data_IF_000955350760
#
_entry.id   IF_000955350760
#
_cell.length_a   1.000
_cell.length_b   1.000
_cell.length_c   1.000
_cell.angle_alpha   90.00
_cell.angle_beta   90.00
_cell.angle_gamma   90.00
#
_symmetry.space_group_name_H-M   'P 1'
#
loop_
_entity.id
_entity.type
_entity.pdbx_description
1 polymer ?
#
# COMPACT_ATOMS: atom_id res chain seq x y z
N UNK A 1 7.94 12.53 12.06
CA UNK A 1 7.43 12.15 13.03
C UNK A 1 6.45 11.12 12.94
N UNK A 2 5.25 11.31 12.18
CA UNK A 2 4.42 10.16 11.79
C UNK A 2 4.66 8.97 11.91
N UNK A 3 5.68 8.85 11.36
CA UNK A 3 6.13 7.33 11.20
C UNK A 3 6.51 6.88 12.44
N UNK A 4 7.03 7.38 13.09
CA UNK A 4 7.60 6.98 14.14
C UNK A 4 6.94 5.91 15.24
N UNK A 5 5.95 6.54 15.89
CA UNK A 5 4.54 6.60 16.35
C UNK A 5 4.37 5.06 16.33
N UNK A 6 3.93 4.95 15.33
CA UNK A 6 3.67 3.36 14.76
C UNK A 6 4.57 2.49 15.28
N UNK A 7 5.70 2.76 14.57
CA UNK A 7 6.51 2.09 14.85
C UNK A 7 6.99 1.45 16.31
N UNK A 8 7.12 2.46 17.51
CA UNK A 8 7.06 2.54 18.76
C UNK A 8 6.08 1.80 19.18
N UNK A 9 5.10 2.00 18.75
CA UNK A 9 3.54 1.14 19.40
C UNK A 9 3.82 -0.41 19.21
N UNK A 10 4.22 -0.71 17.62
CA UNK A 10 4.18 -1.87 17.08
C UNK A 10 5.30 -2.64 18.72
N UNK A 11 6.48 -1.92 18.54
CA UNK A 11 7.56 -2.73 19.25
C UNK A 11 6.93 -2.88 20.45
N UNK A 12 6.34 -1.75 21.57
CA UNK A 12 5.80 -2.21 22.72
C UNK A 12 4.69 -3.11 22.14
N UNK A 13 3.55 -3.41 21.89
CA UNK A 13 3.05 -4.51 21.68
C UNK A 13 4.09 -5.53 21.44
N UNK A 14 4.59 -5.74 20.81
CA UNK A 14 5.59 -7.21 20.84
C UNK A 14 5.82 -7.24 21.86
N UNK A 15 6.47 -6.43 22.88
CA UNK A 15 7.30 -6.45 23.92
C UNK A 15 6.27 -7.16 24.97
N UNK A 16 5.14 -5.97 24.92
CA UNK A 16 3.99 -6.86 25.72
C UNK A 16 3.57 -8.38 25.65
N UNK A 17 3.18 -8.74 24.59
CA UNK A 17 2.38 -9.99 24.21
C UNK A 17 4.36 -11.24 24.66
N UNK A 18 5.23 -10.63 24.10
CA UNK A 18 6.10 -11.52 24.78
C UNK A 18 6.64 -11.41 26.12
N UNK A 19 6.53 -10.22 26.54
CA UNK A 19 6.20 -10.92 28.48
C UNK A 19 4.95 -11.41 29.09
N UNK A 20 3.96 -11.61 28.09
CA UNK A 20 2.32 -11.29 28.57
C UNK A 20 2.45 -13.29 28.32
N UNK A 21 3.22 -14.14 27.20
CA UNK A 21 3.15 -14.92 26.73
C UNK A 21 4.13 -15.52 27.91
N UNK A 22 5.63 -15.25 28.18
CA UNK A 22 6.88 -15.92 29.24
C UNK A 22 5.88 -15.68 30.54
N UNK A 23 4.87 -15.17 31.19
CA UNK A 23 4.37 -15.02 32.32
C UNK A 23 3.37 -16.09 32.37
N UNK A 24 2.50 -16.35 31.44
CA UNK A 24 1.32 -17.65 31.62
C UNK A 24 2.41 -19.16 31.91
N UNK A 25 2.31 -19.04 33.26
CA UNK A 25 2.68 -20.58 33.92
C UNK A 25 1.35 -21.39 33.98
N UNK A 26 1.48 -22.40 33.37
CA UNK A 26 0.85 -23.74 33.38
C UNK A 26 -0.68 -23.76 34.33
N UNK A 27 -2.09 -23.45 33.73
CA UNK A 27 -3.19 -23.95 34.14
C UNK A 27 -3.56 -24.93 32.97
N UNK A 28 -3.37 -26.36 33.69
CA UNK A 28 -4.60 -26.89 34.01
C UNK A 28 -5.53 -27.68 32.43
N UNK A 29 -4.26 -28.39 31.40
CA UNK A 29 -5.45 -29.38 30.70
C UNK A 29 -5.42 -30.53 31.38
N UNK A 30 -7.00 -30.43 31.71
CA UNK A 30 -7.63 -31.22 32.55
C UNK A 30 -9.11 -31.40 31.95
N UNK A 31 -9.40 -32.21 30.94
CA UNK A 31 -10.49 -32.80 30.42
C UNK A 31 -10.32 -32.43 29.09
N UNK A 32 -10.84 -34.22 28.89
CA UNK A 32 -11.06 -34.30 27.47
C UNK A 32 -12.33 -33.91 27.11
N UNK A 33 -12.62 -33.37 25.47
CA UNK A 33 -13.41 -33.25 24.84
C UNK A 33 -14.69 -33.82 25.21
N UNK A 34 -16.04 -33.55 25.17
CA UNK A 34 -17.37 -34.17 24.55
C UNK A 34 -17.16 -34.99 23.51
N UNK A 35 -16.65 -34.54 22.74
CA UNK A 35 -16.36 -34.61 21.22
C UNK A 35 -15.73 -36.36 21.59
N UNK A 36 -14.49 -35.51 21.88
CA UNK A 36 -13.04 -37.04 22.18
C UNK A 36 -14.10 -38.68 23.19
N UNK A 37 -14.84 -38.34 24.28
CA UNK A 37 -15.34 -38.90 24.98
C UNK A 37 -16.47 -39.70 24.43
N UNK A 38 -17.38 -39.22 23.02
CA UNK A 38 -17.99 -39.38 22.36
C UNK A 38 -18.26 -40.58 21.71
N UNK A 39 -16.55 -40.43 21.22
CA UNK A 39 -16.43 -40.81 19.84
C UNK A 39 -15.62 -42.51 20.54
N UNK A 40 -14.92 -42.36 21.38
CA UNK A 40 -14.43 -43.40 21.75
C UNK A 40 -16.18 -44.62 22.64
N UNK A 41 -16.53 -43.61 23.52
CA UNK A 41 -17.88 -44.76 24.06
C UNK A 41 -18.19 -45.57 22.48
N UNK A 42 -18.03 -44.98 21.46
CA UNK A 42 -18.88 -45.70 20.13
C UNK A 42 -17.98 -45.98 19.15
N UNK A 43 -16.78 -46.74 19.96
CA UNK A 43 -15.49 -47.47 19.15
C UNK A 43 -15.88 -48.87 19.18
N UNK A 44 -16.37 -49.53 18.18
CA UNK A 44 -16.47 -51.03 18.19
C UNK A 44 -15.73 -51.54 18.31
N UNK A 45 -13.73 -51.25 18.08
CA UNK A 45 -12.65 -52.15 17.82
C UNK A 45 -12.10 -52.08 19.43
N UNK A 46 -12.81 -51.74 20.30
CA UNK A 46 -12.72 -51.73 22.31
C UNK A 46 -13.77 -52.82 22.62
N UNK A 47 -14.91 -53.16 22.03
CA UNK A 47 -15.29 -54.27 22.27
C UNK A 47 -14.85 -56.03 21.69
N UNK A 48 -14.27 -56.63 22.25
CA UNK A 48 -14.00 -58.10 21.66
C UNK A 48 -15.28 -59.05 22.08
N UNK A 49 -16.17 -59.22 21.34
CA UNK A 49 -16.98 -60.10 21.88
C UNK A 49 -17.46 -61.35 22.59
N UNK A 50 -16.91 -61.25 23.41
CA UNK A 50 -16.43 -62.03 24.84
C UNK A 50 -16.93 -61.50 25.80
N UNK A 51 -18.05 -62.32 26.47
CA UNK A 51 -19.29 -62.02 27.57
C UNK A 51 -18.22 -61.85 28.94
N UNK A 52 -17.73 -60.81 28.84
CA UNK A 52 -17.21 -60.50 30.71
C UNK A 52 -18.18 -59.25 30.66
N UNK A 53 -18.66 -58.87 31.42
CA UNK A 53 -19.65 -57.27 32.23
C UNK A 53 -18.29 -56.45 32.54
N UNK A 54 -18.54 -55.77 31.60
CA UNK A 54 -17.57 -54.69 31.68
C UNK A 54 -17.57 -54.10 32.70
N UNK A 55 -15.88 -54.51 33.20
CA UNK A 55 -16.37 -53.51 34.81
C UNK A 55 -16.19 -52.24 34.58
N UNK A 56 -17.54 -51.62 35.51
CA UNK A 56 -17.64 -50.55 35.42
C UNK A 56 -16.29 -49.27 36.02
N UNK A 57 -15.81 -48.65 35.50
CA UNK A 57 -15.07 -48.17 35.97
C UNK A 57 -14.75 -47.79 37.64
N UNK A 58 -15.96 -47.65 38.13
CA UNK A 58 -16.01 -47.69 40.21
C UNK A 58 -15.54 -49.28 40.37
N UNK A 59 -15.53 -50.57 39.29
CA UNK A 59 -14.93 -52.04 39.72
C UNK A 59 -13.89 -52.04 39.77
N UNK A 60 -13.45 -51.45 38.29
CA UNK A 60 -11.77 -51.27 38.22
C UNK A 60 -10.96 -50.15 38.99
N UNK A 61 -11.32 -49.54 39.60
CA UNK A 61 -10.72 -48.31 40.79
C UNK A 61 -10.74 -49.02 42.18
N UNK A 62 -11.86 -49.66 42.49
CA UNK A 62 -12.23 -50.75 43.71
C UNK A 62 -10.96 -52.16 43.33
N UNK A 63 -11.25 -52.79 42.61
CA UNK A 63 -10.05 -53.98 42.21
C UNK A 63 -8.61 -53.04 42.19
N UNK A 64 -8.37 -52.24 41.84
CA UNK A 64 -7.31 -51.31 41.62
C UNK A 64 -6.69 -51.06 42.97
N UNK A 65 -7.44 -50.36 44.08
CA UNK A 65 -7.18 -50.06 45.45
C UNK A 65 -6.99 -51.48 46.25
N UNK A 66 -8.05 -52.48 45.85
CA UNK A 66 -7.92 -53.98 46.95
C UNK A 66 -6.81 -54.54 46.40
N UNK A 67 -5.92 -54.49 45.31
CA UNK A 67 -4.74 -54.98 44.78
C UNK A 67 -3.54 -54.10 45.75
N UNK A 68 -3.88 -53.11 45.56
CA UNK A 68 -2.65 -52.18 46.13
C UNK A 68 -2.68 -52.27 47.67
N UNK A 69 -3.87 -52.79 48.06
CA UNK A 69 -3.74 -53.09 49.85
C UNK A 69 -3.11 -54.46 50.52
N UNK A 70 -3.31 -55.51 49.40
CA UNK A 70 -2.83 -56.70 49.46
C UNK A 70 -1.59 -57.18 49.44
N UNK A 71 -0.62 -56.12 48.58
CA UNK A 71 0.86 -56.11 48.97
C UNK A 71 1.24 -55.39 50.41
N UNK A 72 1.31 -55.77 51.40
CA UNK A 72 2.56 -55.48 52.22
C UNK A 72 3.52 -56.00 52.17
N UNK A 73 4.22 -54.93 50.76
CA UNK A 73 5.69 -55.20 50.69
C UNK A 73 6.19 -54.92 52.55
N UNK A 74 7.44 -55.56 52.99
CA UNK A 74 7.76 -54.77 54.22
C UNK A 74 8.74 -54.08 54.03
N UNK A 75 8.49 -53.52 55.04
CA UNK A 75 8.64 -51.68 55.49
C UNK A 75 10.08 -51.67 55.37
N UNK A 76 10.71 -51.59 54.18
CA UNK A 76 12.40 -51.60 54.07
C UNK A 76 12.60 -49.93 54.73
N UNK A 77 13.10 -49.72 56.20
CA UNK A 77 13.59 -48.86 56.75
C UNK A 77 14.14 -47.68 55.78
N UNK A 78 13.38 -46.69 55.26
CA UNK A 78 13.83 -45.74 54.65
C UNK A 78 15.01 -44.80 55.16
N UNK A 79 16.31 -45.16 54.25
CA UNK A 79 17.53 -44.28 54.42
C UNK A 79 16.95 -42.93 54.97
N UNK A 80 17.96 -42.46 55.96
CA UNK A 80 17.41 -41.05 56.51
C UNK A 80 17.35 -39.98 55.56
N UNK A 81 15.45 -39.29 55.65
CA UNK A 81 15.70 -38.52 54.36
C UNK A 81 17.09 -37.04 53.59
N UNK A 82 17.53 -37.85 52.82
CA UNK A 82 18.58 -36.96 52.53
C UNK A 82 17.87 -35.26 52.52
N UNK A 83 19.15 -34.12 53.43
CA UNK A 83 18.12 -32.70 53.85
C UNK A 83 18.40 -32.45 52.08
N UNK A 84 17.25 -31.93 51.73
CA UNK A 84 17.36 -31.32 50.12
C UNK A 84 17.81 -30.14 50.41
N UNK A 85 19.08 -30.40 49.62
CA UNK A 85 20.17 -29.56 48.99
C UNK A 85 19.36 -28.75 47.75
N UNK A 86 19.11 -27.48 47.94
CA UNK A 86 18.13 -26.42 46.80
C UNK A 86 19.54 -26.59 45.79
N UNK A 87 19.07 -26.85 44.79
CA UNK A 87 20.16 -26.77 43.56
C UNK A 87 20.71 -25.54 43.20
N UNK A 88 21.93 -25.25 43.34
CA UNK A 88 22.95 -23.97 43.31
C UNK A 88 22.29 -23.74 41.81
N UNK A 89 21.52 -22.15 42.44
CA UNK A 89 21.10 -21.43 41.43
C UNK A 89 21.85 -21.19 40.63
N UNK A 90 23.48 -21.65 40.34
CA UNK A 90 24.49 -20.39 39.52
C UNK A 90 24.51 -22.44 38.68
N UNK A 91 24.03 -23.31 38.99
CA UNK A 91 24.35 -24.73 38.60
C UNK A 91 22.47 -24.96 37.37
N UNK A 92 21.89 -24.13 38.35
CA UNK A 92 20.60 -24.49 36.97
C UNK A 92 20.77 -22.90 35.78
N UNK A 93 21.98 -23.44 35.03
CA UNK A 93 21.66 -22.61 33.82
C UNK A 93 20.81 -22.94 32.93
N UNK A 94 20.75 -22.12 31.32
CA UNK A 94 19.22 -22.04 30.84
C UNK A 94 18.72 -23.78 30.74
N UNK A 95 17.25 -24.15 31.05
CA UNK A 95 17.36 -25.18 31.19
C UNK A 95 17.10 -25.55 29.72
N UNK A 96 17.23 -27.24 29.55
CA UNK A 96 16.83 -28.04 27.99
C UNK A 96 15.61 -27.33 27.33
N UNK A 97 14.45 -27.14 28.18
CA UNK A 97 13.41 -27.00 27.66
C UNK A 97 13.40 -24.76 27.76
N UNK A 98 13.95 -24.66 28.43
CA UNK A 98 13.88 -22.59 27.93
C UNK A 98 14.93 -23.06 26.51
N UNK A 99 16.06 -23.51 26.43
CA UNK A 99 16.69 -23.32 25.85
C UNK A 99 16.24 -23.28 23.98
N UNK A 100 15.24 -24.75 24.10
CA UNK A 100 14.62 -24.94 22.87
C UNK A 100 13.51 -24.46 22.54
N UNK A 101 13.05 -23.69 23.70
CA UNK A 101 11.51 -22.99 23.37
C UNK A 101 12.02 -21.08 22.76
N UNK A 102 13.09 -21.13 23.67
CA UNK A 102 13.83 -19.59 22.99
C UNK A 102 14.13 -19.69 21.72
N UNK A 103 14.76 -20.85 21.38
CA UNK A 103 15.66 -21.13 19.89
C UNK A 103 14.68 -21.18 18.87
N UNK A 104 13.45 -21.96 19.32
CA UNK A 104 12.00 -21.89 18.23
C UNK A 104 11.71 -20.95 17.82
N UNK A 105 11.01 -20.12 19.31
CA UNK A 105 10.54 -18.40 19.21
C UNK A 105 11.32 -17.50 18.74
N UNK A 106 12.78 -17.09 18.70
CA UNK A 106 13.47 -16.41 18.11
C UNK A 106 14.07 -16.79 16.86
N UNK A 107 14.22 -18.22 16.56
CA UNK A 107 13.77 -18.77 15.21
C UNK A 107 12.79 -17.97 13.91
N UNK A 108 11.69 -18.49 14.60
CA UNK A 108 10.45 -18.10 14.06
C UNK A 108 10.29 -16.80 13.84
N UNK A 109 10.51 -16.04 14.94
CA UNK A 109 10.75 -14.29 15.10
C UNK A 109 11.09 -13.72 13.92
N UNK A 110 12.49 -14.21 13.61
CA UNK A 110 13.67 -13.87 13.16
C UNK A 110 13.37 -14.18 11.98
N UNK A 111 12.76 -15.30 11.27
CA UNK A 111 11.89 -15.96 10.10
C UNK A 111 10.75 -14.79 9.95
N UNK A 112 10.23 -14.87 10.88
CA UNK A 112 9.02 -13.84 10.24
C UNK A 112 9.23 -12.35 9.80
N UNK A 113 9.75 -12.14 10.60
CA UNK A 113 10.23 -10.60 10.62
C UNK A 113 11.21 -10.55 9.09
N UNK A 114 11.43 -11.44 8.73
CA UNK A 114 12.58 -11.28 7.40
C UNK A 114 11.45 -11.28 6.47
N UNK A 115 10.69 -12.53 6.20
CA UNK A 115 9.72 -12.29 5.84
C UNK A 115 8.77 -10.87 5.70
N UNK A 116 8.22 -10.48 6.46
CA UNK A 116 7.70 -9.09 6.53
C UNK A 116 8.29 -8.35 6.22
N UNK A 117 9.80 -7.98 6.65
CA UNK A 117 10.31 -6.92 5.43
C UNK A 117 10.57 -7.14 4.56
N UNK A 118 10.66 -8.43 3.98
CA UNK A 118 10.50 -8.43 2.66
C UNK A 118 9.61 -8.25 1.64
N UNK A 119 8.13 -8.53 2.38
CA UNK A 119 7.17 -7.94 1.71
C UNK A 119 6.76 -6.37 1.76
N UNK A 120 7.53 -5.53 2.58
CA UNK A 120 7.60 -4.41 3.02
C UNK A 120 8.34 -3.56 1.88
N UNK A 121 9.63 -4.07 1.69
CA UNK A 121 10.69 -4.19 0.86
C UNK A 121 9.95 -3.91 -0.97
N UNK A 122 9.55 -5.53 -1.36
CA UNK A 122 8.54 -5.48 -2.26
C UNK A 122 7.50 -4.11 -2.87
N UNK A 123 7.00 -3.88 -1.60
CA UNK A 123 5.42 -2.65 -1.62
C UNK A 123 5.96 -1.67 -1.47
N UNK A 124 7.78 -1.58 -1.21
CA UNK A 124 7.81 -0.27 -1.68
C UNK A 124 8.52 0.34 -2.99
N UNK A 125 8.02 1.61 -3.47
CA UNK A 125 8.63 1.68 -4.67
C UNK A 125 9.96 2.48 -4.85
N UNK A 126 10.63 1.00 -5.77
CA UNK A 126 12.26 0.95 -5.86
C UNK A 126 12.36 1.75 -7.15
N UNK A 127 13.33 2.60 -8.19
CA UNK A 127 13.14 2.78 -9.43
C UNK A 127 12.39 2.88 -9.95
N UNK A 128 11.60 3.59 -9.63
CA UNK A 128 9.91 3.86 -10.28
C UNK A 128 10.73 4.87 -11.64
N UNK A 129 10.21 4.39 -12.86
CA UNK A 129 10.63 4.74 -14.41
C UNK A 129 9.67 4.91 -14.96
N UNK A 130 8.85 5.89 -15.57
CA UNK A 130 7.38 6.52 -15.84
C UNK A 130 6.90 6.91 -14.84
N UNK A 131 4.93 6.88 -15.55
CA UNK A 131 4.42 7.26 -14.92
C UNK A 131 4.21 7.65 -13.16
N UNK A 132 4.55 8.85 -12.78
CA UNK A 132 4.85 8.51 -11.26
C UNK A 132 6.15 9.35 -10.82
N UNK A 133 7.47 9.44 -11.81
CA UNK A 133 8.28 10.16 -11.58
C UNK A 133 8.87 11.36 -12.39
N UNK A 134 9.86 11.70 -12.52
CA UNK A 134 10.79 12.77 -13.34
C UNK A 134 10.64 12.58 -14.48
N UNK A 135 10.18 12.65 -15.78
CA UNK A 135 10.17 11.85 -17.17
C UNK A 135 10.96 13.27 -17.78
N UNK A 136 12.37 12.68 -18.32
CA UNK A 136 12.66 14.31 -19.89
C UNK A 136 12.34 13.86 -20.86
N UNK A 137 11.99 14.52 -21.10
CA UNK A 137 10.31 14.94 -22.69
C UNK A 137 11.30 15.29 -23.51
N UNK A 138 12.36 16.18 -24.00
CA UNK A 138 13.74 16.23 -24.79
C UNK A 138 13.68 17.82 -24.67
N UNK A 139 14.71 18.25 -26.00
CA UNK A 139 14.98 19.71 -26.03
C UNK A 139 13.95 20.82 -26.58
N UNK A 140 13.95 21.92 -25.87
CA UNK A 140 12.97 22.55 -26.10
C UNK A 140 12.17 22.98 -27.66
N UNK A 141 13.30 23.33 -28.62
CA UNK A 141 13.26 23.86 -29.28
C UNK A 141 12.58 22.75 -30.41
N UNK A 142 12.93 21.45 -30.39
CA UNK A 142 12.62 20.37 -30.83
C UNK A 142 11.22 19.70 -30.74
N UNK A 143 10.92 20.11 -29.74
CA UNK A 143 9.22 19.90 -28.94
C UNK A 143 8.54 21.03 -29.82
N UNK A 144 8.59 22.09 -29.55
CA UNK A 144 7.95 22.97 -29.97
C UNK A 144 7.84 23.25 -31.84
N UNK A 145 8.86 22.50 -32.39
CA UNK A 145 8.65 22.32 -33.57
C UNK A 145 8.10 21.03 -34.08
N UNK A 146 8.02 20.12 -33.28
CA UNK A 146 7.09 18.89 -32.88
C UNK A 146 5.52 19.23 -32.99
N UNK A 147 5.12 20.47 -32.00
CA UNK A 147 3.93 21.27 -31.38
C UNK A 147 3.24 21.13 -32.72
N UNK A 148 4.08 22.29 -33.14
CA UNK A 148 3.80 22.86 -35.02
C UNK A 148 3.22 21.89 -35.75
N UNK A 149 4.50 20.97 -35.90
CA UNK A 149 3.56 19.85 -36.66
C UNK A 149 2.73 18.96 -37.02
N UNK A 150 2.39 19.42 -35.45
CA UNK A 150 1.13 17.95 -34.83
C UNK A 150 -0.20 19.05 -34.50
N UNK A 151 -0.31 20.01 -34.88
CA UNK A 151 -1.57 20.88 -35.20
C UNK A 151 -1.57 21.13 -33.32
N UNK A 152 -0.24 21.87 -32.80
CA UNK A 152 -0.51 22.30 -32.04
C UNK A 152 -0.61 21.36 -30.69
N UNK A 153 -0.70 19.86 -30.77
CA UNK A 153 -0.65 18.73 -29.80
C UNK A 153 0.51 17.72 -29.98
N UNK A 154 0.88 17.94 -28.76
CA UNK A 154 1.96 16.66 -28.79
C UNK A 154 1.49 15.29 -27.11
N UNK A 155 0.83 14.53 -27.99
CA UNK A 155 0.79 13.21 -26.33
C UNK A 155 2.34 12.80 -26.57
N UNK A 156 2.63 12.20 -24.99
CA UNK A 156 3.62 11.31 -24.39
C UNK A 156 2.80 10.37 -23.64
N UNK A 157 2.97 9.27 -24.18
CA UNK A 157 2.17 8.11 -23.53
C UNK A 157 2.59 7.96 -21.92
N UNK A 158 4.70 7.83 -21.98
CA UNK A 158 5.44 7.76 -20.90
C UNK A 158 4.27 8.39 -19.60
N UNK A 159 4.54 9.61 -19.60
CA UNK A 159 3.41 10.71 -18.52
C UNK A 159 2.18 10.56 -18.59
N UNK A 160 1.76 10.04 -19.49
CA UNK A 160 -0.15 10.22 -20.02
C UNK A 160 -0.23 11.66 -20.28
N UNK A 161 0.33 12.22 -20.78
CA UNK A 161 0.63 13.70 -21.14
C UNK A 161 0.22 14.46 -22.58
N UNK A 162 -0.68 15.20 -22.52
CA UNK A 162 -0.57 16.32 -23.29
C UNK A 162 0.48 17.36 -23.17
N UNK A 163 1.35 17.72 -24.32
CA UNK A 163 1.87 18.73 -24.20
C UNK A 163 1.67 20.29 -25.69
N UNK A 164 1.23 21.10 -24.98
CA UNK A 164 0.77 22.40 -25.54
C UNK A 164 1.97 23.60 -25.37
N UNK A 165 1.93 24.12 -26.87
CA UNK A 165 2.57 25.46 -26.13
C UNK A 165 1.65 26.31 -25.81
N UNK A 166 2.15 26.97 -24.81
CA UNK A 166 1.92 28.26 -24.18
C UNK A 166 2.50 30.18 -24.62
N UNK A 167 1.48 30.77 -24.91
CA UNK A 167 1.77 31.85 -25.61
C UNK A 167 2.93 33.02 -24.81
N UNK A 168 3.89 33.35 -25.17
CA UNK A 168 4.73 34.59 -24.52
C UNK A 168 4.12 35.56 -23.58
N UNK A 169 2.97 35.81 -24.26
CA UNK A 169 2.45 37.29 -24.23
C UNK A 169 0.76 37.04 -23.34
N UNK A 170 0.76 35.83 -22.70
CA UNK A 170 0.18 35.13 -21.53
C UNK A 170 1.01 35.20 -20.28
N UNK A 171 2.16 35.17 -20.48
CA UNK A 171 2.98 34.37 -19.31
C UNK A 171 2.61 35.29 -17.94
N UNK A 172 2.11 36.78 -18.01
CA UNK A 172 2.17 37.56 -16.37
C UNK A 172 0.73 37.57 -16.36
N UNK A 173 -0.07 36.69 -16.75
CA UNK A 173 -1.73 35.92 -16.11
C UNK A 173 -1.47 34.64 -15.70
N UNK A 174 -0.49 34.03 -16.24
CA UNK A 174 -0.33 32.70 -16.01
C UNK A 174 0.37 33.12 -14.72
N UNK A 175 1.40 34.01 -14.58
CA UNK A 175 2.22 34.18 -12.98
C UNK A 175 0.96 34.28 -12.08
N UNK A 176 -0.42 35.01 -12.31
CA UNK A 176 -1.41 35.24 -11.12
C UNK A 176 -2.59 34.54 -10.96
N UNK A 177 -2.37 33.26 -12.15
CA UNK A 177 -3.24 32.31 -12.24
C UNK A 177 -2.87 31.11 -11.36
N UNK A 178 -1.57 30.37 -12.05
CA UNK A 178 -0.83 29.05 -11.52
C UNK A 178 0.01 29.39 -10.49
N UNK A 179 0.16 27.96 -9.85
CA UNK A 179 1.15 27.84 -8.96
C UNK A 179 1.76 28.16 -9.58
N UNK A 180 3.46 28.17 -8.96
CA UNK A 180 5.30 27.53 -8.82
C UNK A 180 5.70 26.02 -9.48
N UNK A 181 4.92 25.20 -9.63
CA UNK A 181 5.66 24.08 -9.87
C UNK A 181 4.75 24.11 -11.68
N UNK A 182 3.98 24.65 -11.77
CA UNK A 182 3.37 24.05 -13.17
C UNK A 182 3.89 25.46 -14.43
N UNK A 183 4.41 26.60 -13.91
CA UNK A 183 4.54 27.75 -14.07
C UNK A 183 6.30 27.83 -14.63
N UNK A 184 6.92 26.82 -14.16
CA UNK A 184 8.47 26.91 -14.81
C UNK A 184 8.21 26.40 -16.56
N UNK A 185 7.75 25.49 -17.07
CA UNK A 185 7.33 25.38 -18.13
C UNK A 185 6.43 26.39 -19.38
N UNK A 186 5.72 27.24 -18.59
CA UNK A 186 5.02 28.25 -19.32
C UNK A 186 5.91 29.30 -19.45
N UNK A 187 7.17 29.56 -18.71
CA UNK A 187 7.99 31.12 -18.27
C UNK A 187 8.91 30.85 -19.12
N UNK A 188 9.11 29.58 -19.17
CA UNK A 188 10.69 29.06 -20.06
C UNK A 188 10.36 30.20 -21.18
N UNK A 189 9.48 29.79 -22.38
CA UNK A 189 9.87 30.88 -23.37
C UNK A 189 10.43 32.71 -23.06
N UNK A 190 9.47 32.83 -22.17
CA UNK A 190 10.03 34.21 -22.72
C UNK A 190 11.28 34.27 -21.58
N UNK A 191 12.02 33.32 -20.31
CA UNK A 191 13.51 33.21 -19.47
C UNK A 191 14.34 32.90 -20.17
N UNK A 192 14.20 32.10 -21.55
CA UNK A 192 15.25 31.36 -21.85
C UNK A 192 15.12 32.05 -23.65
N UNK A 193 14.06 32.83 -24.08
CA UNK A 193 13.91 33.34 -25.02
C UNK A 193 13.80 32.51 -26.30
N UNK A 194 12.66 31.32 -25.96
CA UNK A 194 12.36 30.81 -27.34
C UNK A 194 10.87 31.63 -28.06
N UNK A 195 10.24 31.08 -28.79
CA UNK A 195 9.18 31.46 -29.57
C UNK A 195 7.78 31.42 -28.60
N UNK A 196 7.68 30.31 -28.14
CA UNK A 196 6.49 29.71 -26.89
C UNK A 196 7.33 29.03 -25.82
N UNK A 197 6.35 29.39 -24.61
CA UNK A 197 6.79 28.62 -23.40
C UNK A 197 6.06 26.91 -23.31
N UNK A 198 5.92 26.05 -22.95
CA UNK A 198 5.39 25.01 -22.80
C UNK A 198 4.43 24.68 -21.45
N UNK A 199 3.21 23.50 -21.52
CA UNK A 199 2.30 23.13 -20.58
C UNK A 199 2.26 21.45 -20.69
N UNK A 200 2.61 20.81 -19.65
CA UNK A 200 1.84 19.59 -19.71
C UNK A 200 0.88 19.66 -18.81
N UNK A 201 -0.03 18.92 -19.91
CA UNK A 201 -1.36 18.49 -19.22
C UNK A 201 -1.24 17.14 -18.91
N UNK A 202 -2.36 16.68 -17.67
CA UNK A 202 -2.43 15.37 -17.53
C UNK A 202 -3.94 14.89 -18.57
N UNK A 203 -3.34 14.20 -19.29
CA UNK A 203 -4.80 13.38 -20.26
C UNK A 203 -6.15 13.20 -19.46
N UNK A 204 -5.91 13.09 -17.79
CA UNK A 204 -7.22 12.50 -17.56
C UNK A 204 -8.46 13.77 -17.06
N UNK A 205 -9.78 13.51 -17.27
CA UNK A 205 -10.77 14.69 -17.00
C UNK A 205 -10.95 14.51 -15.76
N UNK A 206 -10.58 15.95 -15.01
CA UNK A 206 -11.09 16.18 -13.89
C UNK A 206 -12.47 15.76 -12.92
N UNK A 207 -13.45 15.64 -14.10
CA UNK A 207 -14.62 14.90 -13.92
C UNK A 207 -14.91 13.78 -13.96
N UNK A 208 -14.58 12.64 -14.11
CA UNK A 208 -14.86 10.71 -13.38
C UNK A 208 -13.77 10.65 -14.40
N UNK A 209 -12.56 10.99 -14.87
CA UNK A 209 -11.35 10.15 -14.98
C UNK A 209 -11.46 9.84 -16.45
N UNK A 210 -12.03 10.08 -17.09
CA UNK A 210 -12.29 9.38 -18.75
C UNK A 210 -10.66 10.23 -19.46
N UNK A 211 -10.19 9.58 -20.47
CA UNK A 211 -9.15 9.96 -21.27
C UNK A 211 -9.91 11.23 -22.08
N UNK A 212 -9.11 12.73 -22.23
CA UNK A 212 -9.28 13.64 -22.71
C UNK A 212 -8.25 13.78 -24.65
N UNK A 213 -9.24 13.45 -25.44
CA UNK A 213 -8.69 13.38 -26.48
C UNK A 213 -8.52 15.10 -26.81
N UNK A 214 -7.88 15.86 -27.81
CA UNK A 214 -7.44 16.57 -28.32
C UNK A 214 -8.58 16.85 -29.66
N UNK A 215 -9.26 18.09 -29.79
CA UNK A 215 -9.62 18.52 -31.26
C UNK A 215 -9.21 19.03 -32.31
N UNK A 216 -8.63 18.90 -32.95
CA UNK A 216 -8.05 19.85 -34.11
C UNK A 216 -8.71 20.75 -34.91
N UNK A 217 -10.11 20.54 -35.07
CA UNK A 217 -11.18 21.56 -35.71
C UNK A 217 -11.34 23.34 -34.39
N UNK A 218 -11.30 22.62 -33.54
CA UNK A 218 -11.74 23.43 -32.44
C UNK A 218 -10.64 24.09 -31.44
N UNK A 219 -9.29 22.97 -31.78
CA UNK A 219 -7.97 23.66 -31.23
C UNK A 219 -8.04 23.79 -29.28
N UNK A 220 -9.52 22.89 -29.27
CA UNK A 220 -9.32 21.94 -27.64
C UNK A 220 -9.44 20.78 -27.28
N UNK A 221 -9.29 20.57 -26.43
CA UNK A 221 -9.13 19.64 -25.42
C UNK A 221 -10.72 18.87 -25.10
N UNK A 222 -11.68 17.97 -25.56
CA UNK A 222 -12.77 17.66 -25.43
C UNK A 222 -13.27 16.28 -25.00
N UNK A 223 -13.61 16.41 -24.15
CA UNK A 223 -13.81 14.79 -23.11
C UNK A 223 -15.30 14.05 -24.05
N UNK A 224 -15.33 12.60 -24.22
CA UNK A 224 -16.16 12.33 -25.07
C UNK A 224 -17.23 11.56 -24.10
N UNK A 225 -16.80 11.49 -23.29
CA UNK A 225 -17.69 11.22 -22.05
C UNK A 225 -19.00 11.45 -21.23
N UNK A 226 -19.01 12.76 -21.01
CA UNK A 226 -19.76 13.74 -20.28
C UNK A 226 -19.90 15.44 -21.42
N UNK A 227 -19.14 15.28 -22.62
CA UNK A 227 -19.15 16.65 -22.93
C UNK A 227 -18.14 17.86 -22.11
N UNK A 228 -17.08 17.64 -21.32
CA UNK A 228 -16.11 18.52 -21.13
C UNK A 228 -15.17 19.25 -21.51
N UNK A 229 -14.59 20.63 -21.89
CA UNK A 229 -14.31 21.20 -22.79
C UNK A 229 -13.42 22.14 -22.28
N UNK A 230 -12.21 21.84 -22.38
CA UNK A 230 -11.25 22.69 -22.29
C UNK A 230 -10.07 23.51 -23.26
N UNK A 231 -9.95 24.70 -23.38
CA UNK A 231 -9.23 25.41 -24.06
C UNK A 231 -7.72 24.50 -24.84
N UNK A 232 -6.41 24.84 -25.50
CA UNK A 232 -5.66 24.51 -25.01
C UNK A 232 -4.69 24.19 -24.65
N UNK A 233 -4.80 25.29 -23.52
CA UNK A 233 -4.06 24.96 -22.52
C UNK A 233 -4.66 24.33 -21.35
N UNK A 234 -5.96 23.39 -21.27
CA UNK A 234 -6.16 23.08 -20.38
C UNK A 234 -7.22 23.72 -19.60
N UNK A 235 -7.87 25.06 -19.43
CA UNK A 235 -8.69 25.51 -19.07
C UNK A 235 -10.12 25.16 -19.08
N UNK A 236 -10.91 25.18 -18.38
CA UNK A 236 -11.67 24.62 -18.40
C UNK A 236 -13.02 25.92 -19.31
N UNK A 237 -13.72 24.97 -20.26
CA UNK A 237 -14.68 26.31 -21.16
C UNK A 237 -16.39 25.76 -21.08
N UNK A 238 -16.40 24.09 -20.98
CA UNK A 238 -17.66 23.95 -21.06
C UNK A 238 -17.87 22.17 -20.39
N UNK A 239 -19.13 22.07 -20.02
CA UNK A 239 -19.39 20.77 -19.55
C UNK A 239 -19.03 20.50 -18.10
N UNK A 240 -19.75 19.30 -17.48
CA UNK A 240 -19.74 18.88 -16.07
C UNK A 240 -18.62 18.83 -15.15
N UNK A 241 -17.19 19.16 -15.75
CA UNK A 241 -15.82 18.80 -15.09
C UNK A 241 -16.04 20.03 -13.48
N UNK A 242 -15.49 19.72 -12.65
CA UNK A 242 -15.60 21.06 -11.50
C UNK A 242 -14.48 22.19 -11.88
N UNK A 243 -13.34 21.63 -12.96
CA UNK A 243 -11.99 22.70 -12.89
C UNK A 243 -11.33 22.33 -14.08
N UNK A 244 -10.45 23.15 -14.67
CA UNK A 244 -9.42 22.74 -15.63
C UNK A 244 -8.73 21.43 -15.86
N UNK A 245 -8.17 21.27 -16.84
CA UNK A 245 -7.12 19.96 -16.85
C UNK A 245 -6.13 19.56 -15.23
N UNK A 246 -6.13 18.99 -14.85
CA UNK A 246 -4.81 18.97 -14.62
C UNK A 246 -3.31 18.94 -15.16
N UNK A 247 -2.22 19.60 -14.27
CA UNK A 247 -1.16 19.71 -15.17
C UNK A 247 -0.25 18.79 -14.22
N UNK A 248 1.25 18.98 -14.56
CA UNK A 248 2.56 18.58 -13.96
C UNK A 248 3.39 19.47 -13.89
N UNK A 249 3.98 19.62 -12.79
CA UNK A 249 4.97 20.03 -12.31
C UNK A 249 6.52 19.94 -13.28
N UNK A 250 6.69 21.00 -14.23
CA UNK A 250 7.67 21.17 -14.78
C UNK A 250 8.52 21.59 -14.78
N UNK A 251 9.94 21.61 -15.24
CA UNK A 251 11.65 22.26 -14.65
C UNK A 251 12.31 22.56 -16.34
N UNK A 252 12.53 23.08 -16.67
CA UNK A 252 13.15 23.38 -17.98
C UNK A 252 14.61 24.02 -17.67
N UNK A 253 16.17 22.97 -18.03
CA UNK A 253 17.12 22.96 -17.85
C UNK A 253 18.47 23.09 -18.93
N UNK A 254 19.20 23.89 -19.21
CA UNK A 254 19.66 24.00 -20.29
C UNK A 254 19.03 23.76 -21.69
N UNK A 255 17.84 24.34 -21.46
CA UNK A 255 16.93 24.12 -22.91
C UNK A 255 16.47 22.70 -23.09
N UNK A 256 16.11 22.00 -21.92
CA UNK A 256 15.38 20.78 -21.97
C UNK A 256 14.63 20.60 -20.95
N UNK A 257 13.45 19.75 -21.15
CA UNK A 257 12.44 20.35 -20.40
C UNK A 257 12.20 18.71 -19.89
N UNK A 258 11.65 18.79 -18.45
CA UNK A 258 11.64 18.01 -17.69
C UNK A 258 10.27 17.60 -16.60
N UNK A 259 9.41 16.96 -16.71
CA UNK A 259 8.29 16.90 -16.48
C UNK A 259 8.31 15.63 -15.50
N UNK A 260 7.55 16.64 -13.82
CA UNK A 260 7.37 15.58 -12.98
C UNK A 260 5.81 14.97 -12.44
N UNK A 261 5.97 14.15 -13.05
CA UNK A 261 4.47 12.90 -13.14
C UNK A 261 4.14 12.39 -11.93
N UNK A 262 5.25 12.56 -10.80
CA UNK A 262 5.09 12.24 -9.49
C UNK A 262 4.06 13.55 -8.69
N UNK A 263 4.12 14.17 -8.96
CA UNK A 263 3.56 16.12 -8.73
C UNK A 263 2.56 16.45 -9.55
N UNK A 264 1.13 16.22 -9.18
CA UNK A 264 0.28 16.42 -10.17
C UNK A 264 -0.45 17.54 -9.52
N UNK A 265 -0.25 19.00 -10.14
CA UNK A 265 -1.06 19.81 -9.83
C UNK A 265 -2.58 20.13 -10.26
N UNK A 266 -3.44 20.25 -9.40
CA UNK A 266 -4.87 20.67 -9.53
C UNK A 266 -5.60 21.65 -10.57
N UNK A 267 -6.00 21.46 -11.38
CA UNK A 267 -6.21 22.26 -12.73
C UNK A 267 -7.09 23.34 -12.03
N UNK A 268 -7.02 24.46 -13.17
CA UNK A 268 -7.20 25.86 -12.58
C UNK A 268 -8.72 25.94 -12.37
N UNK A 269 -9.45 26.71 -11.31
CA UNK A 269 -10.60 27.15 -10.92
C UNK A 269 -11.69 27.52 -12.32
N UNK A 270 -12.94 27.62 -12.08
CA UNK A 270 -13.60 27.63 -13.24
C UNK A 270 -13.62 29.42 -13.58
N UNK A 271 -13.49 29.52 -15.06
CA UNK A 271 -13.85 31.11 -15.35
C UNK A 271 -11.81 32.04 -15.54
N UNK A 272 -11.21 30.80 -15.09
CA UNK A 272 -9.58 30.96 -15.22
C UNK A 272 -9.24 30.92 -17.00
N UNK A 273 -9.29 32.02 -17.89
CA UNK A 273 -9.11 32.78 -18.91
C UNK A 273 -7.61 33.40 -19.42
N UNK A 274 -5.95 32.60 -18.66
CA UNK A 274 -5.01 33.93 -19.12
C UNK A 274 -4.45 33.54 -20.73
N UNK A 275 -4.94 32.67 -21.70
CA UNK A 275 -4.57 33.04 -23.16
C UNK A 275 -5.51 33.76 -24.03
N UNK A 276 -7.07 33.81 -23.94
CA UNK A 276 -7.86 34.60 -24.02
C UNK A 276 -8.65 33.58 -25.37
N UNK A 277 -8.09 32.75 -25.06
CA UNK A 277 -7.94 31.30 -26.67
C UNK A 277 -9.68 30.90 -26.67
N UNK A 278 -10.42 31.34 -27.71
CA UNK A 278 -11.91 31.02 -27.81
C UNK A 278 -11.48 29.63 -29.07
N UNK A 279 -13.05 28.75 -29.21
CA UNK A 279 -12.90 27.79 -29.75
C UNK A 279 -12.58 27.99 -31.65
N UNK A 280 -11.42 27.85 -32.22
CA UNK A 280 -11.21 28.01 -33.78
C UNK A 280 -12.01 27.62 -34.67
N UNK A 281 -12.69 26.98 -34.14
CA UNK A 281 -13.70 26.04 -34.96
C UNK A 281 -14.68 25.08 -34.28
N UNK A 282 -15.47 24.38 -35.14
CA UNK A 282 -16.35 23.53 -35.16
C UNK A 282 -15.82 22.25 -33.66
N UNK A 283 -16.51 22.13 -32.89
CA UNK A 283 -16.29 21.28 -31.54
C UNK A 283 -16.34 19.43 -32.21
N UNK A 284 -15.17 19.01 -32.04
CA UNK A 284 -15.32 17.47 -32.34
C UNK A 284 -16.39 16.37 -31.65
N UNK A 285 -16.58 16.82 -30.61
CA UNK A 285 -17.76 16.28 -29.98
C UNK A 285 -19.08 16.91 -30.12
N UNK A 286 -19.82 16.42 -30.97
CA UNK A 286 -21.08 17.07 -31.50
C UNK A 286 -21.58 18.06 -30.05
N UNK A 287 -22.35 18.89 -30.40
CA UNK A 287 -23.06 19.60 -29.26
C UNK A 287 -23.69 18.58 -28.70
N UNK A 288 -23.67 17.95 -27.37
CA UNK A 288 -24.76 17.62 -26.76
C UNK A 288 -26.17 18.04 -26.61
N UNK A 289 -26.70 17.99 -27.10
CA UNK A 289 -27.92 18.68 -27.53
C UNK A 289 -28.68 19.02 -26.26
N UNK A 290 -29.36 20.62 -26.24
CA UNK A 290 -29.77 20.78 -24.82
C UNK A 290 -31.03 19.71 -24.65
N UNK A 291 -30.56 19.96 -23.50
CA UNK A 291 -31.89 19.28 -22.99
C UNK A 291 -32.12 20.18 -21.45
#
# INVERSE_FOLDING_TARGET
>A
MVVVIPIVVLVVLAGVLLVGTSRRREQRAAGLSREARRRDRANPSLWSGETDAAHTGRQVEQEAVAARQVEQAPVVESAPAEPFVAPDPLALGVSRRQFFNRSIVGMMGLGLSGFGGACIAFLWPQGVSGFGSKIKVGNMVELLAEIKDKNGFVYRPEGRMWITAYPNGAVEKARAAYSSPELAGMASGVESGFESGVVALYQKCPHLGCRVPECVSSQWFECPCHGSQFNQVGEKRGGPAPRGMDRFAMSVVDGVLTVDTGTIVQGPPIGTNTTGQEAEGPHCIGVAGGH
#
